data_IF_714830146527
#
_entry.id   IF_714830146527
#
_cell.length_a   1.000
_cell.length_b   1.000
_cell.length_c   1.000
_cell.angle_alpha   90.00
_cell.angle_beta   90.00
_cell.angle_gamma   90.00
#
_symmetry.space_group_name_H-M   'P 1'
#
loop_
_entity.id
_entity.type
_entity.pdbx_description
1 polymer ?
#
# COMPACT_ATOMS: atom_id res chain seq x y z
N UNK A 1 -1.01 75.66 -16.39
CA UNK A 1 -1.64 75.18 -15.42
C UNK A 1 -2.26 73.79 -16.32
N UNK A 2 -1.95 72.55 -16.00
CA UNK A 2 -2.57 71.48 -16.13
C UNK A 2 -1.65 70.61 -17.11
N UNK A 3 -0.16 70.65 -16.79
CA UNK A 3 0.14 69.27 -17.39
C UNK A 3 0.59 68.24 -16.15
N UNK A 4 0.15 68.64 -15.19
CA UNK A 4 0.50 67.62 -13.82
C UNK A 4 -0.62 66.65 -13.66
N UNK A 5 -1.44 66.47 -14.17
CA UNK A 5 -2.69 65.63 -14.06
C UNK A 5 -2.94 64.59 -14.09
N UNK A 6 -2.16 64.65 -15.94
CA UNK A 6 -1.95 62.97 -16.77
C UNK A 6 -1.42 62.06 -16.10
N UNK A 7 -0.28 62.35 -15.56
CA UNK A 7 1.20 61.89 -15.41
C UNK A 7 0.82 60.64 -13.76
N UNK A 8 0.13 61.72 -12.96
CA UNK A 8 -0.56 61.19 -11.79
C UNK A 8 -1.50 59.74 -11.89
N UNK A 9 -2.55 59.84 -12.96
CA UNK A 9 -3.35 58.94 -13.83
C UNK A 9 -2.68 57.73 -14.25
N UNK A 10 -1.22 57.83 -14.68
CA UNK A 10 -0.86 56.74 -15.93
C UNK A 10 -0.44 55.91 -14.43
N UNK A 11 0.59 56.70 -13.35
CA UNK A 11 1.19 56.44 -12.31
C UNK A 11 0.61 55.52 -11.63
N UNK A 12 -1.17 55.97 -11.10
CA UNK A 12 -1.93 55.04 -10.05
C UNK A 12 -2.37 54.01 -10.76
N UNK A 13 -2.20 54.31 -11.66
CA UNK A 13 -2.90 53.08 -13.10
C UNK A 13 -1.46 51.66 -13.29
N UNK A 14 -0.76 51.99 -13.02
CA UNK A 14 0.39 51.56 -13.49
C UNK A 14 0.51 50.55 -11.63
N UNK A 15 0.44 51.28 -11.06
CA UNK A 15 0.77 50.99 -9.32
C UNK A 15 -0.65 49.98 -9.34
N UNK A 16 -1.85 50.47 -9.60
CA UNK A 16 -2.64 49.17 -8.93
C UNK A 16 -2.60 48.27 -9.98
N UNK A 17 -2.24 48.28 -11.68
CA UNK A 17 -1.97 47.08 -12.11
C UNK A 17 -1.19 46.53 -11.87
N UNK A 18 0.16 46.78 -11.08
CA UNK A 18 1.45 45.88 -10.78
C UNK A 18 0.96 45.38 -9.31
N UNK A 19 -0.18 46.26 -8.52
CA UNK A 19 -0.36 45.58 -7.36
C UNK A 19 -1.49 44.70 -7.48
N UNK A 20 -2.22 44.64 -8.19
CA UNK A 20 -3.41 43.62 -8.93
C UNK A 20 -2.59 42.24 -9.61
N UNK A 21 -1.21 42.52 -10.17
CA UNK A 21 -0.86 41.36 -10.71
C UNK A 21 0.13 40.86 -9.60
N UNK A 22 0.55 41.42 -8.93
CA UNK A 22 1.34 40.86 -7.82
C UNK A 22 0.09 40.20 -6.94
N UNK A 23 -0.84 40.42 -6.74
CA UNK A 23 -1.86 39.53 -5.58
C UNK A 23 -2.26 38.65 -6.48
N UNK A 24 -2.28 38.54 -7.88
CA UNK A 24 -2.44 37.56 -8.93
C UNK A 24 -1.29 36.15 -8.62
N UNK A 25 -0.42 37.09 -8.57
CA UNK A 25 0.99 36.14 -8.20
C UNK A 25 1.11 35.46 -7.34
N UNK A 26 0.10 36.19 -6.34
CA UNK A 26 0.02 35.43 -4.62
C UNK A 26 -1.44 34.51 -4.78
N UNK A 27 -1.82 33.87 -5.75
CA UNK A 27 -2.52 33.06 -5.74
C UNK A 27 -2.31 31.46 -6.02
N UNK A 28 -1.52 31.88 -7.25
CA UNK A 28 -0.66 30.41 -7.90
C UNK A 28 0.31 29.81 -7.16
N UNK A 29 0.84 30.40 -6.19
CA UNK A 29 1.78 29.35 -5.23
C UNK A 29 0.94 28.52 -4.22
N UNK A 30 -0.09 29.24 -4.35
CA UNK A 30 -0.60 28.20 -2.74
C UNK A 30 -1.42 26.84 -3.56
N UNK A 31 -1.64 26.80 -5.33
CA UNK A 31 -1.88 25.28 -5.52
C UNK A 31 -0.74 24.91 -6.17
N UNK A 32 0.27 25.75 -6.73
CA UNK A 32 1.78 24.78 -6.29
C UNK A 32 2.15 24.22 -4.90
N UNK A 33 2.04 24.97 -3.94
CA UNK A 33 2.27 24.29 -2.31
C UNK A 33 1.50 22.98 -2.33
N UNK A 34 -0.17 23.17 -2.49
CA UNK A 34 -0.55 22.18 -2.33
C UNK A 34 -0.10 20.62 -3.06
N UNK A 35 0.09 20.85 -4.45
CA UNK A 35 0.66 19.86 -5.27
C UNK A 35 2.25 19.21 -4.46
N UNK A 36 2.88 20.47 -4.04
CA UNK A 36 3.87 20.18 -3.63
C UNK A 36 3.90 19.34 -2.33
N UNK A 37 2.59 19.39 -1.18
CA UNK A 37 2.58 18.87 -0.28
C UNK A 37 2.35 17.07 -0.54
N UNK A 38 1.03 17.28 -1.60
CA UNK A 38 0.78 15.72 -2.02
C UNK A 38 1.65 14.62 -2.89
N UNK A 39 2.44 15.91 -3.81
CA UNK A 39 3.98 14.63 -3.88
C UNK A 39 4.55 14.39 -2.81
N UNK A 40 4.76 14.97 -1.54
CA UNK A 40 5.56 14.73 -0.47
C UNK A 40 4.88 12.95 0.39
N UNK A 41 3.42 13.58 -0.05
CA UNK A 41 2.84 12.48 1.32
C UNK A 41 2.65 11.61 0.21
N UNK A 42 2.19 11.67 -1.27
CA UNK A 42 2.54 9.99 -1.71
C UNK A 42 3.43 9.62 -1.80
N UNK A 43 4.80 10.21 -2.22
CA UNK A 43 6.09 9.71 -2.02
C UNK A 43 6.13 8.99 -0.49
N UNK A 44 6.08 9.21 0.39
CA UNK A 44 6.40 9.07 1.61
C UNK A 44 5.18 7.73 1.68
N UNK A 45 3.97 7.67 1.33
CA UNK A 45 2.90 6.91 1.39
C UNK A 45 3.72 5.04 0.57
N UNK A 46 3.97 5.89 -0.83
CA UNK A 46 4.97 4.79 -1.10
C UNK A 46 5.88 3.69 -0.84
N UNK A 47 7.13 4.49 -0.17
CA UNK A 47 7.62 4.37 0.53
C UNK A 47 6.89 3.42 1.67
N UNK A 48 6.46 3.65 2.44
CA UNK A 48 5.49 2.65 3.43
C UNK A 48 4.83 1.45 2.92
N UNK A 49 4.47 1.74 1.93
CA UNK A 49 3.35 0.70 1.11
C UNK A 49 4.65 -0.65 0.47
N UNK A 50 5.63 0.00 -0.23
CA UNK A 50 7.03 -0.74 -0.09
C UNK A 50 7.75 -1.40 1.14
N UNK A 51 7.72 -0.77 2.01
CA UNK A 51 8.13 -1.00 3.07
C UNK A 51 7.41 -2.68 3.91
N UNK A 52 5.61 -2.21 3.85
CA UNK A 52 5.14 -3.34 4.57
C UNK A 52 5.16 -4.39 2.76
N UNK A 53 4.76 -4.50 1.89
CA UNK A 53 4.97 -5.23 1.03
C UNK A 53 6.27 -6.24 1.55
N UNK A 54 7.41 -5.96 1.81
CA UNK A 54 8.82 -6.30 1.75
C UNK A 54 8.25 -6.85 2.90
N UNK A 55 8.15 -6.32 4.15
CA UNK A 55 7.83 -7.56 5.36
C UNK A 55 7.16 -8.31 5.28
N UNK A 56 5.46 -8.35 4.61
CA UNK A 56 4.78 -9.69 3.76
C UNK A 56 5.92 -10.85 3.39
N UNK A 57 6.33 -10.17 2.43
CA UNK A 57 7.23 -10.91 1.57
C UNK A 57 8.33 -11.83 2.02
N UNK A 58 8.96 -10.92 3.31
CA UNK A 58 10.29 -11.36 4.09
C UNK A 58 10.27 -13.04 4.65
N UNK A 59 8.51 -13.20 5.07
CA UNK A 59 8.01 -14.08 5.64
C UNK A 59 8.90 -14.20 7.40
N UNK A 60 9.83 -13.59 7.81
CA UNK A 60 10.08 -13.73 8.65
C UNK A 60 9.78 -12.62 9.89
N UNK A 61 8.84 -11.87 9.28
CA UNK A 61 8.39 -10.25 10.49
C UNK A 61 6.71 -11.01 10.75
N UNK A 62 6.06 -11.80 9.95
CA UNK A 62 4.85 -11.79 10.34
C UNK A 62 4.39 -13.40 10.37
N UNK A 63 4.74 -13.97 12.05
CA UNK A 63 4.87 -15.39 11.51
C UNK A 63 3.38 -15.84 11.86
N UNK A 64 2.58 -15.32 13.05
CA UNK A 64 1.79 -15.67 14.00
C UNK A 64 0.46 -15.12 13.10
N UNK A 65 0.05 -15.50 11.91
CA UNK A 65 -0.90 -15.46 11.14
C UNK A 65 -1.49 -16.70 10.49
N UNK A 66 -2.45 -17.13 10.73
CA UNK A 66 -3.07 -18.06 10.19
C UNK A 66 -4.07 -17.51 8.70
N UNK A 67 -3.38 -18.27 7.22
CA UNK A 67 -3.97 -17.72 6.40
C UNK A 67 -4.19 -18.89 4.80
N UNK A 68 -4.55 -18.94 4.12
CA UNK A 68 -4.54 -19.67 2.87
C UNK A 68 -4.07 -18.39 2.19
N UNK A 69 -2.92 -19.43 0.73
CA UNK A 69 -2.51 -18.15 -0.29
C UNK A 69 -2.92 -17.68 -0.91
N UNK A 70 -4.65 -17.33 -0.93
CA UNK A 70 -5.44 -16.82 -1.79
C UNK A 70 -5.41 -15.62 -1.36
N UNK A 71 -5.88 -15.60 0.10
CA UNK A 71 -5.65 -14.48 1.14
C UNK A 71 -4.54 -13.69 0.95
N UNK A 72 -3.03 -14.27 1.24
CA UNK A 72 -2.27 -14.09 0.88
C UNK A 72 -2.18 -12.86 0.08
N UNK A 73 -2.48 -13.68 -1.21
CA UNK A 73 -2.63 -12.88 -2.62
C UNK A 73 -3.24 -11.95 -3.02
N UNK A 74 -4.29 -11.95 -2.15
CA UNK A 74 -5.62 -10.85 -2.31
C UNK A 74 -4.86 -9.44 -1.60
N UNK A 75 -4.27 -9.66 -0.40
CA UNK A 75 -3.46 -8.03 0.36
C UNK A 75 -2.11 -7.73 -0.14
N UNK A 76 -1.72 -8.73 -1.16
CA UNK A 76 -0.38 -8.62 -1.96
C UNK A 76 -0.81 -7.72 -3.32
N UNK A 77 -1.71 -8.67 -4.22
CA UNK A 77 -2.22 -7.68 -4.63
C UNK A 77 -3.12 -6.06 -4.76
N UNK A 78 -3.67 -5.96 -3.51
CA UNK A 78 -4.25 -4.81 -3.00
C UNK A 78 -3.41 -3.84 -3.04
N UNK A 79 -2.35 -4.30 -2.33
CA UNK A 79 -1.27 -3.18 -1.77
C UNK A 79 -0.25 -2.85 -3.29
N UNK A 80 -0.05 -3.63 -4.23
CA UNK A 80 0.04 -3.64 -5.67
C UNK A 80 -0.21 -2.36 -6.23
N UNK A 81 -1.68 -2.89 -6.06
CA UNK A 81 -2.76 -1.77 -7.06
C UNK A 81 -2.64 -0.45 -6.67
N UNK A 82 -2.81 -0.42 -5.11
CA UNK A 82 -2.39 1.17 -4.27
C UNK A 82 -0.96 1.68 -4.40
N UNK A 83 -0.02 1.04 -4.65
CA UNK A 83 1.08 1.55 -5.55
C UNK A 83 1.49 2.15 -6.16
N UNK A 84 0.48 1.10 -7.00
CA UNK A 84 0.49 1.96 -9.04
C UNK A 84 -0.38 3.39 -8.82
N UNK A 85 -1.18 3.11 -8.46
CA UNK A 85 -2.25 4.32 -8.27
C UNK A 85 -1.31 5.64 -7.49
N UNK A 86 -0.76 5.72 -6.16
CA UNK A 86 -0.18 6.53 -5.95
C UNK A 86 1.28 6.73 -6.30
N UNK A 87 1.97 6.26 -7.34
CA UNK A 87 2.96 6.56 -8.14
C UNK A 87 2.36 7.64 -9.29
N UNK A 88 1.30 7.33 -9.80
CA UNK A 88 0.79 7.87 -10.41
C UNK A 88 0.31 9.36 -10.19
N UNK A 89 -0.34 9.35 -9.31
CA UNK A 89 -0.71 10.69 -8.27
C UNK A 89 0.60 11.77 -7.70
N UNK A 90 1.13 10.67 -7.19
CA UNK A 90 2.75 11.46 -7.40
C UNK A 90 3.76 12.41 -8.59
N UNK A 91 3.38 11.36 -9.19
CA UNK A 91 4.12 11.95 -10.87
C UNK A 91 2.64 12.93 -11.38
N UNK A 92 1.20 12.86 -11.70
CA UNK A 92 0.84 14.21 -11.98
C UNK A 92 0.98 15.03 -10.65
N UNK A 93 0.64 14.90 -9.47
CA UNK A 93 1.45 16.05 -8.81
C UNK A 93 2.23 16.66 -8.56
N UNK A 94 3.47 16.31 -9.24
CA UNK A 94 4.98 16.78 -9.41
C UNK A 94 4.44 17.56 -10.36
N UNK A 95 4.23 17.15 -11.59
CA UNK A 95 4.08 17.98 -13.05
C UNK A 95 3.57 19.20 -12.98
N UNK A 96 2.08 19.03 -11.91
CA UNK A 96 1.35 20.35 -11.60
C UNK A 96 1.92 21.09 -11.11
N UNK A 97 2.55 20.83 -9.95
CA UNK A 97 3.31 21.82 -9.09
C UNK A 97 4.50 22.37 -9.72
N UNK A 98 4.98 21.86 -10.77
CA UNK A 98 6.11 23.04 -11.31
C UNK A 98 5.27 23.95 -12.29
N UNK A 99 4.28 23.02 -13.42
CA UNK A 99 3.71 24.13 -14.08
C UNK A 99 2.92 25.40 -13.55
N UNK A 100 2.63 24.95 -12.22
CA UNK A 100 1.50 26.11 -11.52
C UNK A 100 2.87 26.89 -10.65
N UNK A 101 4.02 27.02 -10.65
CA UNK A 101 5.42 26.83 -10.11
C UNK A 101 5.70 28.06 -11.16
N UNK A 102 5.49 27.50 -12.43
CA UNK A 102 5.91 28.36 -13.49
C UNK A 102 5.14 29.44 -13.55
N UNK A 103 3.93 29.41 -13.79
CA UNK A 103 2.88 30.04 -14.16
C UNK A 103 2.47 31.27 -12.91
N UNK A 104 3.11 30.85 -11.71
CA UNK A 104 3.39 32.31 -10.87
C UNK A 104 4.50 33.31 -11.08
N UNK A 105 5.35 32.38 -11.94
CA UNK A 105 6.54 33.51 -12.27
C UNK A 105 6.64 34.78 -13.63
N UNK A 106 6.16 33.60 -14.67
CA UNK A 106 5.87 34.27 -15.83
C UNK A 106 4.52 34.86 -16.12
N UNK A 107 4.81 36.16 -16.59
CA UNK A 107 3.13 36.23 -17.52
C UNK A 107 3.05 35.91 -18.62
N UNK A 108 1.66 35.54 -18.86
CA UNK A 108 1.04 35.03 -19.96
C UNK A 108 1.67 35.49 -21.54
N UNK A 109 1.96 36.67 -21.78
CA UNK A 109 2.56 37.98 -22.72
C UNK A 109 3.44 36.91 -22.83
N UNK A 110 4.30 37.00 -21.65
CA UNK A 110 5.94 35.89 -22.18
C UNK A 110 5.79 34.83 -22.87
N UNK A 111 5.10 33.69 -22.70
CA UNK A 111 4.31 32.86 -23.26
C UNK A 111 3.91 33.02 -24.52
N UNK A 112 3.19 33.78 -24.92
CA UNK A 112 2.67 34.20 -26.35
C UNK A 112 3.81 34.24 -27.56
N UNK A 113 5.01 34.37 -27.08
CA UNK A 113 6.38 34.55 -28.11
C UNK A 113 6.57 33.10 -28.09
N UNK A 114 6.26 32.01 -27.35
CA UNK A 114 6.65 30.42 -27.45
C UNK A 114 5.91 29.24 -28.60
N UNK A 115 4.78 30.22 -30.06
CA UNK A 115 4.21 29.67 -30.33
C UNK A 115 3.56 27.93 -29.87
N UNK A 116 3.60 27.08 -30.93
CA UNK A 116 3.25 26.00 -30.38
C UNK A 116 3.73 25.61 -28.67
N UNK A 117 4.59 25.34 -27.73
CA UNK A 117 4.59 25.42 -26.49
C UNK A 117 3.89 26.11 -25.93
N UNK A 118 3.11 27.02 -26.05
CA UNK A 118 1.78 27.68 -25.66
C UNK A 118 0.84 26.84 -25.61
N UNK A 119 0.50 26.29 -26.65
CA UNK A 119 -0.43 25.23 -27.24
C UNK A 119 -0.68 24.00 -26.11
N UNK A 120 0.25 23.40 -26.50
CA UNK A 120 0.79 22.29 -25.59
C UNK A 120 0.94 22.20 -23.85
N UNK A 121 1.50 23.38 -23.55
CA UNK A 121 1.23 23.71 -22.07
C UNK A 121 -0.05 23.98 -21.78
N UNK A 122 -0.88 24.36 -22.33
CA UNK A 122 -2.39 24.94 -22.39
C UNK A 122 -3.63 23.50 -22.23
N UNK A 123 -2.97 22.84 -22.75
CA UNK A 123 -3.45 21.37 -23.30
C UNK A 123 -3.34 20.74 -21.84
N UNK A 124 -1.97 20.46 -21.41
CA UNK A 124 -1.80 19.87 -19.99
C UNK A 124 -1.94 20.42 -19.19
N UNK A 125 -1.68 21.70 -18.60
CA UNK A 125 -2.97 22.59 -17.62
C UNK A 125 -4.18 22.62 -17.33
N UNK A 126 -5.19 22.38 -18.66
CA UNK A 126 -6.05 21.91 -18.73
C UNK A 126 -6.49 20.29 -18.43
N UNK A 127 -5.63 19.59 -19.08
CA UNK A 127 -6.28 17.86 -18.46
C UNK A 127 -5.53 17.42 -17.39
N UNK A 128 -4.77 17.54 -17.23
CA UNK A 128 -3.64 17.10 -16.22
C UNK A 128 -4.41 17.47 -14.87
N UNK A 129 -5.39 18.29 -14.26
CA UNK A 129 -5.55 18.11 -13.04
C UNK A 129 -7.58 17.35 -13.32
N UNK A 130 -7.67 17.24 -14.27
CA UNK A 130 -9.33 16.18 -14.69
C UNK A 130 -8.39 15.04 -14.31
N UNK A 131 -7.14 14.11 -14.79
CA UNK A 131 -6.46 12.90 -15.01
C UNK A 131 -6.55 13.13 -13.38
N UNK A 132 -5.40 13.72 -12.95
CA UNK A 132 -5.69 13.82 -11.19
C UNK A 132 -6.81 13.49 -10.26
N UNK A 133 -7.56 14.20 -11.29
CA UNK A 133 -9.38 13.82 -10.10
C UNK A 133 -9.46 12.67 -10.19
N UNK A 134 -9.51 12.03 -11.32
CA UNK A 134 -9.79 10.80 -11.55
C UNK A 134 -9.09 9.88 -10.83
N UNK A 135 -7.90 9.93 -10.14
CA UNK A 135 -6.97 9.15 -9.62
C UNK A 135 -7.70 9.37 -8.38
N UNK A 136 -7.66 10.62 -7.76
CA UNK A 136 -8.03 10.84 -6.62
C UNK A 136 -9.68 10.16 -6.32
N UNK A 137 -10.17 9.98 -7.18
CA UNK A 137 -11.67 9.10 -7.14
C UNK A 137 -11.00 7.75 -6.98
N UNK A 138 -9.99 7.44 -7.64
CA UNK A 138 -10.29 5.67 -7.66
C UNK A 138 -9.61 5.32 -6.38
N UNK A 139 -8.28 6.48 -5.40
CA UNK A 139 -7.96 6.16 -3.92
C UNK A 139 -9.05 6.61 -3.28
N UNK A 140 -9.91 6.99 -3.17
CA UNK A 140 -11.13 6.78 -2.35
C UNK A 140 -11.91 5.47 -2.54
N UNK A 141 -12.19 5.07 -3.58
CA UNK A 141 -12.88 3.91 -3.83
C UNK A 141 -11.92 2.80 -3.11
N UNK A 142 -10.64 2.88 -3.50
CA UNK A 142 -9.54 1.97 -2.49
C UNK A 142 -9.92 2.11 -0.98
N UNK A 143 -9.57 2.85 -0.75
CA UNK A 143 -9.76 3.68 0.66
C UNK A 143 -10.65 2.85 1.26
N UNK A 144 -11.87 3.13 0.87
CA UNK A 144 -13.35 2.85 0.82
C UNK A 144 -13.56 1.07 1.33
N UNK A 145 -13.18 0.63 0.20
CA UNK A 145 -13.42 -0.87 -0.34
C UNK A 145 -11.84 -1.80 0.61
N UNK A 146 -11.16 -1.29 0.80
CA UNK A 146 -10.32 -1.84 2.00
C UNK A 146 -10.78 -1.49 3.41
N UNK A 147 -11.45 -0.75 3.85
CA UNK A 147 -12.13 -0.15 4.83
C UNK A 147 -13.10 -1.89 5.26
N UNK A 148 -14.16 -1.54 4.34
CA UNK A 148 -15.31 -2.46 4.36
C UNK A 148 -14.69 -3.56 4.31
N UNK A 149 -13.98 -4.34 3.52
CA UNK A 149 -13.11 -5.52 3.80
C UNK A 149 -12.76 -5.94 4.84
N UNK A 150 -11.81 -4.95 5.57
CA UNK A 150 -11.39 -5.22 6.55
C UNK A 150 -12.22 -5.38 7.88
N UNK A 151 -13.44 -4.72 7.81
CA UNK A 151 -14.44 -5.03 8.90
C UNK A 151 -15.51 -6.40 8.75
N UNK A 152 -15.84 -6.28 7.34
CA UNK A 152 -17.28 -7.01 7.20
C UNK A 152 -16.42 -8.95 6.42
N UNK A 153 -15.51 -8.66 6.14
CA UNK A 153 -14.85 -9.72 5.98
C UNK A 153 -13.52 -10.15 6.36
N UNK A 154 -12.97 -10.12 7.82
CA UNK A 154 -11.73 -10.02 7.93
C UNK A 154 -11.22 -11.24 7.78
N UNK A 155 -11.09 -12.22 7.71
CA UNK A 155 -10.61 -13.78 7.36
C UNK A 155 -9.88 -13.28 6.07
N UNK A 156 -9.85 -12.29 4.91
CA UNK A 156 -9.61 -12.30 3.25
C UNK A 156 -8.35 -11.20 4.45
N UNK A 157 -8.15 -10.79 5.43
CA UNK A 157 -7.14 -9.70 5.46
C UNK A 157 -5.93 -10.80 6.95
N UNK A 158 -6.25 -12.28 7.01
CA UNK A 158 -5.34 -13.14 7.96
C UNK A 158 -6.14 -12.54 9.35
N UNK A 159 -7.43 -12.45 9.75
CA UNK A 159 -7.13 -12.13 11.10
C UNK A 159 -6.95 -12.86 12.05
N UNK A 160 -7.18 -14.64 11.93
CA UNK A 160 -7.03 -15.31 13.02
C UNK A 160 -5.41 -15.55 12.95
N UNK A 161 -5.34 -15.61 14.53
CA UNK A 161 -4.05 -15.95 14.88
C UNK A 161 -3.21 -17.27 15.41
N UNK A 162 -2.40 -17.69 15.20
CA UNK A 162 -1.90 -18.97 15.59
C UNK A 162 -1.21 -18.72 17.07
N UNK A 163 -1.18 -20.03 18.03
CA UNK A 163 -0.34 -19.64 18.78
C UNK A 163 1.09 -20.28 19.01
N UNK A 164 1.99 -19.85 19.74
CA UNK A 164 3.56 -19.90 19.71
C UNK A 164 3.75 -21.40 19.36
N UNK A 165 3.26 -21.99 19.45
CA UNK A 165 3.50 -23.95 19.17
C UNK A 165 3.36 -24.16 17.81
N UNK A 166 1.86 -23.43 17.28
CA UNK A 166 1.90 -23.40 15.46
C UNK A 166 2.95 -22.66 15.13
N UNK A 167 3.13 -21.94 15.94
CA UNK A 167 4.65 -20.70 15.26
C UNK A 167 6.12 -21.69 15.03
N UNK A 168 6.48 -22.72 16.24
CA UNK A 168 7.27 -23.39 15.55
C UNK A 168 6.99 -24.44 14.25
N UNK A 169 5.95 -24.87 14.24
CA UNK A 169 5.26 -25.81 13.00
C UNK A 169 5.77 -24.82 11.94
N UNK A 170 4.88 -23.83 11.96
CA UNK A 170 5.52 -22.49 10.57
C UNK A 170 6.73 -22.81 10.17
N UNK A 171 7.53 -22.35 11.49
CA UNK A 171 8.99 -22.16 11.28
C UNK A 171 9.86 -23.57 10.73
N UNK A 172 9.39 -24.66 10.93
CA UNK A 172 10.17 -25.50 10.49
C UNK A 172 9.63 -25.92 9.32
N UNK A 173 8.12 -25.83 8.77
CA UNK A 173 7.87 -25.66 6.93
C UNK A 173 8.63 -24.82 6.46
N UNK A 174 9.25 -23.66 6.96
CA UNK A 174 9.19 -22.67 5.70
C UNK A 174 10.86 -23.05 6.04
N UNK A 175 11.56 -23.31 6.93
CA UNK A 175 12.84 -23.86 6.82
C UNK A 175 12.94 -25.07 5.78
N UNK A 176 12.27 -25.83 5.62
CA UNK A 176 12.42 -26.84 4.97
C UNK A 176 11.70 -26.85 3.32
N UNK A 177 10.53 -25.89 3.64
CA UNK A 177 10.12 -25.36 1.73
C UNK A 177 11.16 -24.28 1.47
N UNK A 178 12.15 -23.48 2.28
CA UNK A 178 13.30 -22.63 1.83
C UNK A 178 14.22 -23.19 1.50
N UNK A 179 14.56 -24.81 1.47
CA UNK A 179 15.89 -25.42 1.01
C UNK A 179 16.85 -24.66 2.55
N UNK A 180 16.53 -24.35 3.35
CA UNK A 180 17.79 -23.94 4.70
C UNK A 180 17.45 -24.83 5.72
N UNK A 181 16.78 -25.97 5.48
CA UNK A 181 16.59 -27.37 6.74
C UNK A 181 18.13 -28.15 6.10
N UNK A 182 18.53 -28.69 6.86
CA UNK A 182 19.90 -29.60 6.79
C UNK A 182 19.59 -30.89 5.66
N UNK A 183 18.64 -31.08 5.78
CA UNK A 183 18.03 -32.57 4.63
C UNK A 183 17.45 -32.01 3.42
N UNK A 184 17.35 -30.66 2.97
CA UNK A 184 16.44 -30.47 1.74
C UNK A 184 17.21 -29.98 0.53
N UNK A 185 18.42 -30.22 1.02
CA UNK A 185 19.60 -29.92 -0.36
C UNK A 185 19.15 -30.53 -2.17
N UNK A 186 18.85 -32.14 -1.59
CA UNK A 186 18.59 -32.73 -2.92
C UNK A 186 17.31 -32.92 -3.63
N UNK A 187 16.09 -31.79 -3.43
CA UNK A 187 15.25 -31.69 -3.97
C UNK A 187 14.90 -30.16 -5.18
N UNK A 188 14.80 -31.13 -6.25
CA UNK A 188 15.16 -30.42 -7.64
C UNK A 188 13.92 -29.22 -8.02
N UNK A 189 13.24 -28.72 -6.99
CA UNK A 189 12.30 -27.74 -6.94
C UNK A 189 12.70 -26.65 -7.25
N UNK A 190 12.14 -25.90 -8.22
CA UNK A 190 12.46 -24.14 -9.07
C UNK A 190 12.33 -23.48 -7.67
N UNK A 191 13.07 -22.30 -7.44
CA UNK A 191 13.34 -21.62 -6.79
C UNK A 191 11.82 -20.21 -6.99
N UNK A 192 11.11 -20.43 -7.78
CA UNK A 192 9.31 -19.99 -8.31
C UNK A 192 8.63 -20.42 -7.01
N UNK A 193 8.33 -22.59 -7.57
CA UNK A 193 7.88 -23.25 -6.60
C UNK A 193 7.86 -23.20 -5.21
N UNK A 194 9.29 -23.03 -4.70
CA UNK A 194 9.58 -23.15 -3.46
C UNK A 194 9.56 -21.78 -2.84
N UNK A 195 9.06 -20.55 -3.12
CA UNK A 195 8.31 -19.23 -2.97
C UNK A 195 6.77 -19.43 -2.94
N UNK A 196 6.43 -20.01 -3.83
CA UNK A 196 4.86 -20.44 -3.37
C UNK A 196 4.36 -21.97 -2.37
N UNK A 197 5.45 -22.85 -1.92
CA UNK A 197 5.40 -23.56 -0.65
C UNK A 197 5.13 -22.73 0.53
N UNK A 198 6.67 -21.31 0.83
CA UNK A 198 6.83 -21.41 1.90
C UNK A 198 5.75 -20.46 1.97
N UNK A 199 4.91 -19.41 0.93
CA UNK A 199 3.81 -18.42 1.94
C UNK A 199 2.62 -19.64 1.90
N UNK A 200 2.39 -21.03 1.77
CA UNK A 200 1.75 -21.88 2.11
C UNK A 200 1.94 -22.41 3.54
N UNK A 201 2.87 -22.04 3.97
CA UNK A 201 3.36 -22.46 5.64
C UNK A 201 2.63 -22.09 6.53
N UNK A 202 1.90 -20.84 6.16
CA UNK A 202 0.65 -20.04 7.08
C UNK A 202 -0.80 -20.81 7.50
N UNK A 203 -0.78 -21.53 6.45
CA UNK A 203 -2.24 -22.30 6.34
C UNK A 203 -2.09 -23.86 7.56
N UNK A 204 -3.12 -23.85 8.00
CA UNK A 204 -2.72 -24.85 8.75
C UNK A 204 -3.27 -26.37 8.36
N UNK A 205 -4.55 -26.39 7.43
CA UNK A 205 -4.70 -27.29 6.78
C UNK A 205 -3.59 -27.41 5.76
N UNK A 206 -2.91 -27.04 5.09
CA UNK A 206 -1.19 -27.38 4.50
C UNK A 206 -0.53 -27.97 5.44
N UNK A 207 -0.19 -27.44 6.71
CA UNK A 207 0.67 -28.04 7.41
C UNK A 207 0.45 -29.57 8.04
N UNK A 208 -0.90 -29.94 8.23
CA UNK A 208 -2.18 -31.02 8.40
C UNK A 208 -1.82 -31.75 7.24
N UNK A 209 -1.80 -31.63 5.93
CA UNK A 209 -1.67 -32.68 4.81
C UNK A 209 -0.40 -32.79 4.76
N UNK A 210 0.85 -32.29 4.76
CA UNK A 210 1.95 -32.76 4.30
C UNK A 210 2.80 -32.86 6.11
N UNK A 211 1.94 -33.69 6.43
CA UNK A 211 2.30 -34.17 8.18
C UNK A 211 3.46 -33.51 8.93
N UNK A 212 3.14 -31.77 8.81
CA UNK A 212 4.25 -31.33 9.95
C UNK A 212 3.56 -31.18 11.54
N UNK A 213 2.63 -31.55 10.88
CA UNK A 213 1.66 -31.44 12.68
C UNK A 213 2.44 -33.20 13.49
N UNK A 214 3.69 -33.71 13.09
CA UNK A 214 3.85 -34.64 13.36
C UNK A 214 5.78 -34.42 14.42
N UNK A 215 5.80 -33.27 14.22
CA UNK A 215 7.06 -32.73 14.88
C UNK A 215 6.81 -31.43 15.50
N UNK A 216 5.93 -31.26 16.78
CA UNK A 216 5.12 -30.29 17.74
C UNK A 216 6.40 -29.95 18.62
N UNK A 217 6.70 -29.43 18.79
CA UNK A 217 7.76 -29.34 20.12
C UNK A 217 6.97 -29.42 21.47
N UNK A 218 7.59 -30.51 22.20
CA UNK A 218 6.94 -30.13 23.72
C UNK A 218 7.22 -28.75 24.50
N UNK A 219 6.58 -27.77 24.86
CA UNK A 219 6.85 -26.78 25.33
C UNK A 219 7.00 -26.62 27.13
N UNK A 220 6.84 -27.79 27.53
CA UNK A 220 6.97 -28.37 29.20
C UNK A 220 8.64 -29.22 29.06
N UNK A 221 9.05 -29.64 27.97
CA UNK A 221 10.68 -30.26 28.04
C UNK A 221 11.51 -28.92 27.65
N UNK A 222 12.78 -29.69 28.72
CA UNK A 222 13.92 -28.36 28.48
C UNK A 222 14.47 -28.45 26.73
N UNK A 223 14.21 -29.48 26.43
CA UNK A 223 14.59 -29.48 25.20
C UNK A 223 13.84 -29.15 23.93
N UNK A 224 12.75 -28.43 24.39
CA UNK A 224 11.88 -28.52 23.42
C UNK A 224 12.36 -27.70 21.72
N UNK A 225 13.80 -27.13 22.12
CA UNK A 225 14.38 -26.19 20.68
C UNK A 225 15.02 -27.34 20.22
N UNK A 226 15.13 -28.24 20.38
CA UNK A 226 15.47 -29.95 19.64
C UNK A 226 14.29 -30.49 18.65
N UNK A 227 13.40 -29.84 18.47
CA UNK A 227 12.36 -30.16 17.66
C UNK A 227 12.16 -29.48 17.04
N UNK A 228 13.22 -29.18 15.78
CA UNK A 228 13.20 -28.54 14.44
C UNK A 228 13.86 -29.04 13.33
N UNK A 229 13.64 -28.43 11.97
CA UNK A 229 13.99 -29.32 11.15
C UNK A 229 15.46 -28.87 10.74
N UNK A 230 16.37 -27.83 11.62
CA UNK A 230 17.79 -27.73 12.03
C UNK A 230 18.59 -28.88 12.39
N UNK A 231 17.71 -30.13 13.07
CA UNK A 231 18.44 -31.27 13.73
C UNK A 231 18.34 -32.07 12.51
N UNK A 232 19.38 -32.74 12.15
CA UNK A 232 19.79 -33.46 10.83
C UNK A 232 18.53 -35.37 11.06
N UNK A 233 18.96 -35.39 12.20
CA UNK A 233 17.71 -36.41 12.51
C UNK A 233 16.08 -36.29 12.36
N UNK A 234 15.95 -34.79 12.84
CA UNK A 234 14.23 -35.14 12.86
C UNK A 234 14.13 -34.67 11.11
N UNK A 235 14.99 -33.56 10.50
CA UNK A 235 14.95 -33.60 9.15
C UNK A 235 14.82 -34.02 8.31
N UNK A 236 15.24 -35.69 8.39
CA UNK A 236 15.61 -37.12 7.61
C UNK A 236 14.44 -37.76 7.76
N UNK A 237 14.16 -37.96 9.03
CA UNK A 237 12.92 -38.60 9.75
C UNK A 237 11.67 -37.79 8.74
N UNK A 238 11.43 -36.18 9.07
CA UNK A 238 10.32 -35.47 8.37
C UNK A 238 10.74 -35.96 6.66
N UNK A 239 11.39 -35.91 5.80
CA UNK A 239 11.55 -36.17 4.55
C UNK A 239 11.33 -37.60 4.04
N UNK A 240 11.13 -38.67 5.17
CA UNK A 240 10.96 -40.03 4.70
C UNK A 240 9.78 -39.80 5.25
N UNK A 241 9.08 -38.92 6.26
CA UNK A 241 7.22 -39.40 6.27
C UNK A 241 7.12 -38.70 5.25
N UNK A 242 7.47 -37.90 4.29
CA UNK A 242 7.01 -37.04 3.33
C UNK A 242 6.52 -38.22 1.89
N UNK A 243 7.85 -38.76 1.99
CA UNK A 243 7.53 -39.55 0.82
C UNK A 243 7.01 -41.51 1.15
N UNK A 244 6.98 -41.50 2.02
CA UNK A 244 5.95 -43.01 2.62
C UNK A 244 5.25 -42.83 3.81
N UNK A 245 3.66 -42.49 3.66
CA UNK A 245 2.65 -42.33 4.70
C UNK A 245 2.20 -43.62 5.46
N UNK A 246 2.96 -45.20 5.33
CA UNK A 246 2.59 -46.07 5.56
C UNK A 246 3.99 -46.17 7.06
N UNK A 247 4.93 -45.06 6.90
CA UNK A 247 5.92 -45.19 7.85
C UNK A 247 5.05 -44.28 9.71
N UNK A 248 4.51 -43.32 9.09
CA UNK A 248 3.81 -42.64 10.06
C UNK A 248 3.26 -43.33 11.20
N UNK A 249 2.81 -44.82 11.40
CA UNK A 249 1.88 -45.81 12.48
C UNK A 249 3.28 -45.83 12.92
N UNK A 250 4.38 -46.53 12.77
CA UNK A 250 5.67 -47.04 13.18
C UNK A 250 6.47 -45.77 13.69
N UNK A 251 6.37 -44.37 13.61
CA UNK A 251 6.78 -43.19 14.09
C UNK A 251 6.29 -42.72 15.21
N UNK A 252 4.78 -43.26 15.25
CA UNK A 252 3.98 -42.86 16.43
C UNK A 252 4.54 -43.41 17.70
N UNK A 253 5.34 -44.17 18.17
CA UNK A 253 5.96 -45.05 19.10
C UNK A 253 7.50 -44.24 19.65
N UNK A 254 8.01 -43.91 18.51
CA UNK A 254 9.61 -43.22 18.51
C UNK A 254 9.63 -42.00 19.32
N UNK A 255 10.01 -42.06 20.84
CA UNK A 255 10.34 -40.73 21.62
C UNK A 255 11.63 -39.76 21.01
N UNK A 256 10.93 -38.99 20.32
CA UNK A 256 11.72 -37.49 19.39
C UNK A 256 11.85 -36.72 20.82
N UNK A 257 13.45 -36.17 20.62
CA UNK A 257 13.72 -35.55 22.41
C UNK A 257 12.85 -33.98 21.73
N UNK A 258 12.54 -33.62 22.49
CA UNK A 258 11.92 -32.26 22.55
C UNK A 258 10.78 -32.21 22.14
N UNK A 259 10.38 -33.19 21.22
CA UNK A 259 9.27 -33.16 20.44
C UNK A 259 8.16 -34.02 21.59
N UNK A 260 6.87 -33.52 20.98
CA UNK A 260 5.60 -34.26 21.53
C UNK A 260 5.33 -35.72 20.90
N UNK A 261 5.08 -36.47 22.05
CA UNK A 261 4.94 -37.86 21.19
C UNK A 261 3.68 -37.78 21.29
N UNK A 262 2.91 -38.57 20.15
CA UNK A 262 1.57 -38.74 20.19
C UNK A 262 0.40 -37.24 19.89
N UNK A 263 0.49 -36.57 18.79
CA UNK A 263 -0.29 -35.36 18.72
C UNK A 263 -1.83 -35.84 18.28
N UNK A 264 -2.56 -35.79 19.14
CA UNK A 264 -4.03 -36.14 18.94
C UNK A 264 -4.24 -34.90 19.07
N UNK A 265 -3.95 -33.41 18.36
CA UNK A 265 -3.72 -32.22 18.70
C UNK A 265 -5.16 -32.08 17.32
N UNK A 266 -6.14 -31.17 17.45
CA UNK A 266 -6.99 -30.83 16.14
C UNK A 266 -6.34 -29.50 15.63
N UNK A 267 -7.09 -29.09 14.53
CA UNK A 267 -6.56 -27.53 14.15
C UNK A 267 -6.57 -26.36 14.81
N UNK A 268 -7.92 -26.83 15.59
CA UNK A 268 -8.28 -25.51 16.75
C UNK A 268 -7.48 -25.55 17.89
N UNK A 269 -7.03 -26.25 18.27
CA UNK A 269 -6.08 -26.17 19.21
C UNK A 269 -4.72 -25.31 19.23
N UNK A 270 -4.11 -24.72 17.76
CA UNK A 270 -3.29 -24.22 16.85
C UNK A 270 -3.85 -22.92 17.14
N UNK A 271 -5.12 -22.67 17.22
CA UNK A 271 -5.43 -21.39 17.44
C UNK A 271 -5.25 -20.87 18.93
N UNK A 272 -4.82 -18.92 18.67
CA UNK A 272 -4.81 -18.42 20.05
C UNK A 272 -6.11 -17.87 20.52
N UNK A 273 -6.31 -18.75 21.90
CA UNK A 273 -7.64 -18.26 22.52
C UNK A 273 -7.76 -17.09 22.85
N UNK A 274 -6.61 -16.43 23.85
CA UNK A 274 -6.73 -15.16 24.08
C UNK A 274 -6.91 -14.40 23.63
N UNK A 275 -5.56 -14.25 21.86
CA UNK A 275 -5.53 -12.93 21.30
C UNK A 275 -6.22 -13.71 19.85
N UNK A 276 -7.33 -13.05 19.12
CA UNK A 276 -7.86 -13.68 17.94
C UNK A 276 -7.37 -12.78 16.52
N UNK A 277 -6.84 -11.66 16.50
CA UNK A 277 -6.19 -10.72 15.97
C UNK A 277 -4.27 -10.99 15.97
N UNK A 278 -4.44 -11.37 14.32
CA UNK A 278 -2.93 -11.87 13.92
C UNK A 278 -1.99 -10.37 13.92
N UNK A 279 -0.72 -10.20 14.07
CA UNK A 279 0.45 -9.43 13.67
C UNK A 279 0.01 -8.37 12.50
N UNK A 280 -0.35 -9.09 11.29
CA UNK A 280 -0.41 -9.04 9.98
C UNK A 280 -1.78 -8.09 9.98
N UNK A 281 -2.85 -8.62 10.57
CA UNK A 281 -4.59 -7.99 10.12
C UNK A 281 -4.05 -6.79 11.19
N UNK A 282 -3.24 -6.63 12.42
CA UNK A 282 -3.50 -5.10 12.62
C UNK A 282 -2.65 -4.33 12.38
N UNK A 283 -1.29 -4.72 11.58
CA UNK A 283 -0.42 -3.79 11.21
C UNK A 283 -1.58 -3.14 9.56
N UNK A 284 -2.43 -4.17 9.04
CA UNK A 284 -3.17 -3.91 8.10
C UNK A 284 -4.14 -2.89 8.56
N UNK A 285 -4.71 -3.16 9.79
CA UNK A 285 -5.78 -2.35 10.14
C UNK A 285 -5.29 -1.02 10.23
N UNK A 286 -4.10 -0.45 10.88
CA UNK A 286 -3.18 0.36 10.95
C UNK A 286 -3.02 1.27 9.68
N UNK A 287 -2.69 0.78 9.01
CA UNK A 287 -2.17 1.37 7.26
C UNK A 287 -3.01 1.51 6.56
N UNK A 288 -4.65 0.83 6.33
CA UNK A 288 -5.93 1.85 5.87
C UNK A 288 -6.29 2.68 6.88
N UNK A 289 -6.76 2.61 8.55
CA UNK A 289 -6.70 3.48 8.83
C UNK A 289 -6.28 4.77 8.47
N UNK A 290 -4.65 4.78 8.98
CA UNK A 290 -3.77 5.78 8.33
C UNK A 290 -4.04 6.08 6.79
N UNK A 291 -4.00 4.99 6.27
CA UNK A 291 -4.75 5.82 4.71
C UNK A 291 -5.30 6.95 4.46
N UNK A 292 -6.53 6.05 4.98
CA UNK A 292 -7.81 6.88 5.38
C UNK A 292 -8.06 8.45 5.68
N UNK A 293 -6.84 8.70 6.86
CA UNK A 293 -6.45 9.86 7.77
C UNK A 293 -6.17 10.55 6.96
N UNK A 294 -4.77 10.36 6.52
CA UNK A 294 -4.14 10.70 5.56
C UNK A 294 -5.00 11.73 4.31
N UNK A 295 -5.76 10.52 3.29
CA UNK A 295 -6.38 10.57 2.10
C UNK A 295 -7.37 12.14 2.44
N UNK A 296 -8.66 11.96 3.81
CA UNK A 296 -8.97 13.06 4.27
C UNK A 296 -8.75 14.37 4.68
N UNK A 297 -7.84 14.33 5.17
CA UNK A 297 -6.64 15.48 5.23
C UNK A 297 -6.35 16.47 4.37
N UNK A 298 -5.45 15.45 3.40
CA UNK A 298 -5.43 16.16 1.92
C UNK A 298 -6.68 16.61 1.05
N UNK A 299 -7.59 15.72 1.03
CA UNK A 299 -8.89 16.76 0.56
C UNK A 299 -9.65 17.89 0.87
N UNK A 300 -9.52 17.87 2.67
CA UNK A 300 -9.76 18.79 3.20
C UNK A 300 -8.66 20.55 2.89
N UNK A 301 -7.71 19.66 3.14
CA UNK A 301 -6.76 21.01 2.37
C UNK A 301 -6.87 21.42 0.76
N UNK A 302 -7.18 20.26 0.12
CA UNK A 302 -7.81 20.85 -1.07
C UNK A 302 -8.59 21.45 -1.34
N UNK A 303 -9.90 21.01 -0.43
CA UNK A 303 -11.17 22.20 -0.74
C UNK A 303 -10.48 23.94 0.22
N UNK A 304 -9.85 23.52 0.67
CA UNK A 304 -9.76 24.86 1.93
C UNK A 304 -8.82 25.73 0.90
N UNK A 305 -7.94 25.22 0.15
CA UNK A 305 -6.79 25.79 -1.39
C UNK A 305 -8.18 26.55 -2.28
N UNK A 306 -8.74 25.13 -2.45
CA UNK A 306 -9.89 25.72 -3.84
C UNK A 306 -10.85 26.80 -3.80
N UNK A 307 -11.29 27.20 -2.17
CA UNK A 307 -12.53 28.48 -1.51
C UNK A 307 -11.37 29.42 -1.65
N UNK A 308 -10.64 29.75 -1.11
CA UNK A 308 -9.00 30.45 -0.75
C UNK A 308 -8.55 31.06 -1.75
N UNK A 309 -8.65 30.35 -2.98
CA UNK A 309 -7.79 30.94 -4.64
C UNK A 309 -8.91 31.21 -5.54
N UNK A 310 -8.18 32.52 -5.48
CA UNK A 310 -9.29 33.01 -7.06
C UNK A 310 -8.33 32.67 -8.56
N UNK A 311 -8.91 31.48 -9.52
CA UNK A 311 -7.96 31.08 -10.57
C UNK A 311 -8.22 32.15 -11.65
N UNK A 312 -6.81 32.13 -12.39
CA UNK A 312 -7.03 33.55 -13.43
C UNK A 312 -7.74 32.67 -14.71
N UNK A 313 -8.55 33.18 -15.77
CA UNK A 313 -9.89 32.86 -16.51
C UNK A 313 -8.94 31.65 -17.79
N UNK A 314 -7.72 31.74 -17.51
CA UNK A 314 -6.57 31.39 -18.28
C UNK A 314 -6.93 29.34 -17.73
N UNK A 315 -7.29 29.30 -16.56
CA UNK A 315 -7.41 28.07 -16.27
C UNK A 315 -8.98 27.73 -16.28
N UNK A 316 -9.76 28.70 -15.91
CA UNK A 316 -11.05 28.82 -15.94
C UNK A 316 -11.82 27.77 -17.52
N UNK A 317 -12.30 26.47 -16.92
CA UNK A 317 -13.29 26.46 -17.98
C UNK A 317 -14.83 26.41 -18.08
N UNK A 318 -15.29 26.93 -19.28
CA UNK A 318 -16.68 27.08 -19.41
C UNK A 318 -17.89 26.05 -18.78
N UNK A 319 -18.66 26.61 -18.47
CA UNK A 319 -19.88 25.60 -17.79
C UNK A 319 -20.93 25.37 -18.97
N UNK A 320 -20.30 24.25 -20.08
CA UNK A 320 -21.95 23.93 -20.61
C UNK A 320 -22.71 22.78 -20.16
N UNK A 321 -23.85 23.23 -21.07
CA UNK A 321 -25.22 22.46 -20.31
C UNK A 321 -24.72 20.72 -20.99
N UNK A 322 -24.17 20.88 -22.20
CA UNK A 322 -24.15 19.27 -22.64
C UNK A 322 -22.86 18.62 -21.99
N UNK A 323 -22.11 19.35 -21.19
CA UNK A 323 -21.39 18.35 -20.36
C UNK A 323 -21.64 17.32 -19.93
N UNK A 324 -21.14 16.12 -20.01
CA UNK A 324 -21.50 14.69 -19.49
C UNK A 324 -21.47 14.87 -17.81
N UNK A 325 -21.95 14.21 -17.30
CA UNK A 325 -22.60 13.70 -16.40
C UNK A 325 -20.94 13.39 -15.24
N UNK A 326 -20.35 12.42 -15.65
CA UNK A 326 -18.82 11.98 -15.08
C UNK A 326 -18.11 13.81 -15.10
N UNK A 327 -18.28 14.35 -15.78
CA UNK A 327 -17.37 15.59 -16.10
C UNK A 327 -17.55 16.35 -14.83
N UNK A 328 -19.25 16.67 -14.88
CA UNK A 328 -19.71 17.58 -13.79
C UNK A 328 -19.46 17.17 -12.11
N UNK A 329 -19.37 15.92 -12.16
CA UNK A 329 -18.62 14.80 -10.54
C UNK A 329 -17.11 15.63 -10.32
N UNK A 330 -16.32 15.27 -11.27
CA UNK A 330 -15.45 15.45 -11.13
C UNK A 330 -14.53 16.67 -11.52
N UNK A 331 -14.90 17.89 -11.91
CA UNK A 331 -14.90 19.16 -11.78
C UNK A 331 -14.93 19.67 -10.27
N UNK A 332 -15.21 18.77 -9.07
CA UNK A 332 -15.39 19.10 -7.87
C UNK A 332 -13.96 19.19 -7.24
N UNK A 333 -13.21 18.20 -7.63
CA UNK A 333 -12.04 17.59 -7.62
C UNK A 333 -10.61 18.18 -8.51
N UNK A 334 -11.18 19.22 -9.11
CA UNK A 334 -10.67 19.81 -10.08
C UNK A 334 -10.25 21.33 -9.71
N UNK A 335 -9.10 22.49 -9.17
CA UNK A 335 -8.86 23.69 -8.97
C UNK A 335 -9.64 24.69 -9.67
N UNK A 336 -9.48 24.36 -11.03
CA UNK A 336 -9.82 25.18 -12.20
C UNK A 336 -11.57 25.78 -12.03
N UNK A 337 -12.76 25.21 -11.20
CA UNK A 337 -14.16 25.59 -11.41
C UNK A 337 -14.29 26.99 -10.54
#
# INVERSE_FOLDING_TARGET
MDDTTHNKRGLAKIINTFYINWNHRRQNWRVSFYYNCLTIITALNVIFTLIFQHLIKSFDFFINYSCELEHINFVLNGLLIFLILLSFISIFAFFLSRISSIFSNFTINDFMSLGKWMERIGCTVKWFPWALAVFIVFWFSINIFNLITLYATPNLWCKPRINTVATYIVNNCRLYESKTATCSNDDDVSSSKSLNLIKKCNSLDYLKNNNYFAFVPDLNDKNYAQCTFNNINICTLYKSLRNNQQLLEKYKDLKLSGCLNNTTMEIEDFYDKNIHKSDLYKYSEIFTIGSNVIFFIMISFFFFIKRTTQFDGLFYQSIDSSDMFILRILRHFTPWS
#
